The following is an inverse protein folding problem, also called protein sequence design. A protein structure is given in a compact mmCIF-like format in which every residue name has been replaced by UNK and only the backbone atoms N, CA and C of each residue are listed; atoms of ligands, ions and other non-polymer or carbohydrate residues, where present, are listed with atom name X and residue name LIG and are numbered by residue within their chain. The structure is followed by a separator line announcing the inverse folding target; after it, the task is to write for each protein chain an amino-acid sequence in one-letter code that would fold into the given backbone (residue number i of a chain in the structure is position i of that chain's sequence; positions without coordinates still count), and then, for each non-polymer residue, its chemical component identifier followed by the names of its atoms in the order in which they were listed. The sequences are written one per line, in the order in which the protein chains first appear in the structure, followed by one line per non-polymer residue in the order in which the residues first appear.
data_IF_108550431112
#
_entry.id   IF_108550431112
#
_cell.length_a   1.000
_cell.length_b   1.000
_cell.length_c   1.000
_cell.angle_alpha   90.00
_cell.angle_beta   90.00
_cell.angle_gamma   90.00
#
_symmetry.space_group_name_H-M   'P 1'
#
loop_
_entity.id
_entity.type
_entity.pdbx_description
1 polymer ?
#
# COMPACT_ATOMS: atom_id res chain seq x y z
N UNK A 1 -36.51 -7.34 -15.48
CA UNK A 1 -36.18 -6.09 -13.89
C UNK A 1 -36.68 -4.84 -14.51
N UNK A 2 -37.67 -4.44 -14.29
CA UNK A 2 -37.83 -2.74 -14.65
C UNK A 2 -36.87 -1.97 -13.58
N UNK A 3 -36.17 -1.32 -14.18
CA UNK A 3 -35.13 -0.35 -13.68
C UNK A 3 -36.43 0.55 -13.05
N UNK A 4 -35.79 1.11 -12.01
CA UNK A 4 -36.76 2.21 -11.00
C UNK A 4 -35.66 3.62 -11.56
N UNK A 5 -36.39 4.45 -11.78
CA UNK A 5 -35.98 5.89 -11.96
C UNK A 5 -35.31 6.93 -11.35
N UNK A 6 -34.17 7.12 -11.01
CA UNK A 6 -33.28 8.09 -10.43
C UNK A 6 -33.79 8.59 -9.46
N UNK A 7 -33.00 8.85 -8.12
CA UNK A 7 -33.95 10.32 -7.34
C UNK A 7 -33.46 11.02 -8.12
N UNK A 8 -32.80 11.96 -8.66
CA UNK A 8 -32.65 12.86 -9.10
C UNK A 8 -33.69 13.18 -10.00
N UNK A 9 -34.39 12.93 -10.86
CA UNK A 9 -35.74 12.20 -11.61
C UNK A 9 -37.34 12.25 -10.48
N UNK A 10 -36.97 11.75 -9.74
CA UNK A 10 -37.98 12.00 -8.48
C UNK A 10 -37.57 13.27 -7.70
N UNK A 11 -36.73 13.98 -7.10
CA UNK A 11 -36.53 15.11 -6.94
C UNK A 11 -37.16 16.58 -7.61
N UNK A 12 -36.41 16.39 -8.94
CA UNK A 12 -36.93 17.48 -9.68
C UNK A 12 -38.54 17.36 -10.53
N UNK A 13 -39.45 15.98 -10.20
CA UNK A 13 -40.57 16.29 -10.22
C UNK A 13 -41.28 16.81 -9.36
N UNK A 14 -40.92 16.76 -8.15
CA UNK A 14 -41.48 16.94 -6.57
C UNK A 14 -41.21 18.49 -6.62
N UNK A 15 -40.59 19.42 -6.81
CA UNK A 15 -40.40 20.75 -6.98
C UNK A 15 -41.10 21.28 -7.72
N UNK A 16 -41.82 21.24 -8.84
CA UNK A 16 -42.48 22.13 -9.92
C UNK A 16 -41.78 22.97 -10.29
N UNK A 17 -40.60 22.66 -10.95
CA UNK A 17 -39.40 24.01 -11.29
C UNK A 17 -39.47 23.45 -12.62
N UNK A 18 -40.85 24.19 -12.90
CA UNK A 18 -40.29 24.48 -14.94
C UNK A 18 -39.06 24.46 -14.98
N UNK A 19 -38.57 24.23 -16.22
CA UNK A 19 -37.14 24.51 -16.87
C UNK A 19 -37.12 26.02 -16.89
N UNK A 20 -36.86 27.06 -16.65
CA UNK A 20 -36.58 28.54 -16.31
C UNK A 20 -36.53 28.64 -18.31
N UNK A 21 -36.16 27.99 -19.10
CA UNK A 21 -35.70 27.92 -20.26
C UNK A 21 -36.69 27.04 -21.24
N UNK A 22 -37.18 25.94 -20.64
CA UNK A 22 -38.43 25.08 -21.62
C UNK A 22 -39.32 26.81 -22.15
N UNK A 23 -39.61 26.36 -23.29
CA UNK A 23 -40.47 27.07 -23.83
C UNK A 23 -41.99 27.04 -23.39
N UNK A 24 -42.03 28.53 -22.88
CA UNK A 24 -43.65 27.92 -22.11
C UNK A 24 -44.90 27.72 -22.95
N UNK A 25 -45.45 26.28 -22.92
CA UNK A 25 -46.44 25.57 -23.06
C UNK A 25 -47.68 26.53 -23.72
N UNK A 26 -47.85 27.46 -24.49
CA UNK A 26 -49.12 28.11 -24.06
C UNK A 26 -50.24 27.10 -24.88
N UNK A 27 -51.28 26.77 -23.84
CA UNK A 27 -52.36 26.17 -23.69
C UNK A 27 -53.20 26.71 -24.80
N UNK A 28 -53.72 26.11 -26.29
CA UNK A 28 -54.46 26.61 -26.92
C UNK A 28 -55.81 26.19 -26.37
N UNK A 29 -56.72 27.72 -25.98
CA UNK A 29 -57.82 27.61 -25.89
C UNK A 29 -58.35 27.12 -26.76
N UNK A 30 -59.03 25.94 -26.40
CA UNK A 30 -60.10 25.24 -27.76
C UNK A 30 -61.58 26.50 -27.97
N UNK A 31 -61.34 26.93 -28.67
CA UNK A 31 -62.61 27.83 -29.20
C UNK A 31 -63.05 27.87 -30.85
N UNK A 32 -64.05 27.32 -31.13
CA UNK A 32 -64.59 27.16 -32.66
C UNK A 32 -63.94 28.14 -33.51
N UNK A 33 -63.40 27.80 -34.95
CA UNK A 33 -62.65 27.92 -35.87
C UNK A 33 -61.13 28.08 -36.12
N UNK A 34 -60.75 26.45 -36.52
CA UNK A 34 -59.62 26.72 -36.61
C UNK A 34 -59.12 26.96 -37.92
N UNK A 35 -58.67 28.44 -38.20
CA UNK A 35 -58.29 28.68 -39.66
C UNK A 35 -56.54 28.06 -39.60
N UNK A 36 -56.11 27.68 -41.02
CA UNK A 36 -54.98 26.83 -41.55
C UNK A 36 -53.96 27.99 -41.29
N UNK A 37 -54.11 29.41 -41.52
CA UNK A 37 -53.23 30.47 -41.54
C UNK A 37 -53.23 30.61 -39.80
N UNK A 38 -54.01 30.37 -39.40
CA UNK A 38 -53.26 30.20 -37.81
C UNK A 38 -52.61 29.28 -37.01
N UNK A 39 -52.49 28.55 -37.60
CA UNK A 39 -51.19 26.87 -37.85
C UNK A 39 -50.45 27.52 -38.04
N UNK A 40 -50.36 28.23 -39.51
CA UNK A 40 -49.28 28.08 -39.41
C UNK A 40 -48.20 29.22 -39.38
N UNK A 41 -49.00 30.15 -38.46
CA UNK A 41 -48.50 31.44 -37.58
C UNK A 41 -47.66 31.13 -36.40
N UNK A 42 -48.59 29.80 -35.77
CA UNK A 42 -48.16 29.03 -34.47
C UNK A 42 -46.97 28.32 -34.69
N UNK A 43 -46.94 27.92 -36.02
CA UNK A 43 -45.44 26.88 -36.44
C UNK A 43 -44.46 27.39 -36.40
N UNK A 44 -44.70 28.74 -37.53
CA UNK A 44 -43.33 29.81 -37.58
C UNK A 44 -42.75 30.39 -36.24
N UNK A 45 -43.61 30.92 -35.29
CA UNK A 45 -42.92 31.34 -34.26
C UNK A 45 -42.68 30.52 -33.51
N UNK A 46 -43.75 29.04 -33.35
CA UNK A 46 -42.51 28.02 -32.37
C UNK A 46 -41.20 27.88 -33.23
N UNK A 47 -40.92 27.67 -34.44
CA UNK A 47 -39.93 27.83 -34.97
C UNK A 47 -38.48 28.60 -34.68
N UNK A 48 -38.96 29.84 -34.59
CA UNK A 48 -38.08 30.97 -34.47
C UNK A 48 -37.90 30.77 -32.57
N UNK A 49 -38.71 30.16 -31.74
CA UNK A 49 -38.57 30.23 -30.03
C UNK A 49 -37.55 28.98 -29.92
N UNK A 50 -37.38 27.95 -30.74
CA UNK A 50 -36.54 27.10 -30.48
C UNK A 50 -35.52 27.37 -31.57
N UNK A 51 -35.47 27.71 -32.12
CA UNK A 51 -33.78 28.39 -33.13
C UNK A 51 -33.79 29.31 -32.22
N UNK A 52 -34.07 30.67 -30.83
CA UNK A 52 -33.55 31.12 -29.92
C UNK A 52 -32.87 30.67 -29.18
N UNK A 53 -34.17 28.99 -28.20
CA UNK A 53 -33.28 28.43 -27.16
C UNK A 53 -32.23 27.74 -27.74
N UNK A 54 -32.09 26.90 -28.89
CA UNK A 54 -31.20 26.24 -29.56
C UNK A 54 -29.42 26.92 -29.35
N UNK A 55 -29.71 28.55 -29.69
CA UNK A 55 -28.48 29.66 -29.57
C UNK A 55 -28.21 29.89 -28.45
N UNK A 56 -29.17 30.32 -27.07
CA UNK A 56 -28.66 30.55 -26.16
C UNK A 56 -28.05 29.33 -25.69
N UNK A 57 -28.54 28.03 -25.38
CA UNK A 57 -27.81 27.09 -25.10
C UNK A 57 -26.54 26.59 -25.63
N UNK A 58 -26.26 27.29 -26.85
CA UNK A 58 -24.46 27.15 -27.66
C UNK A 58 -23.91 28.09 -26.90
N UNK A 59 -24.77 29.40 -26.69
CA UNK A 59 -23.83 30.48 -26.49
C UNK A 59 -23.22 30.15 -24.70
N UNK A 60 -24.14 29.53 -24.10
CA UNK A 60 -24.04 29.78 -22.50
C UNK A 60 -22.84 28.23 -22.12
N UNK A 61 -22.89 27.27 -23.36
CA UNK A 61 -22.11 26.22 -23.67
C UNK A 61 -20.50 26.72 -24.09
N UNK A 62 -20.27 27.86 -24.64
CA UNK A 62 -19.46 28.20 -24.69
C UNK A 62 -18.78 29.26 -24.30
N UNK A 63 -19.35 30.20 -23.31
CA UNK A 63 -18.77 30.53 -22.44
C UNK A 63 -18.43 30.62 -21.14
N UNK A 64 -18.99 28.97 -20.71
CA UNK A 64 -18.59 27.96 -20.18
C UNK A 64 -16.94 27.46 -20.73
N UNK A 65 -16.70 27.18 -21.05
CA UNK A 65 -15.77 26.87 -22.10
C UNK A 65 -14.64 27.60 -22.09
N UNK A 66 -15.01 29.13 -22.40
CA UNK A 66 -14.28 30.29 -21.96
C UNK A 66 -13.81 30.41 -21.11
N UNK A 67 -14.33 30.57 -19.81
CA UNK A 67 -14.41 30.79 -18.54
C UNK A 67 -13.40 29.47 -17.79
N UNK A 68 -13.39 28.06 -17.90
CA UNK A 68 -13.12 27.15 -17.75
C UNK A 68 -11.60 27.34 -18.45
N UNK A 69 -11.23 27.37 -19.98
CA UNK A 69 -10.02 28.13 -20.66
C UNK A 69 -8.88 29.17 -20.32
N UNK A 70 -9.87 29.95 -19.54
CA UNK A 70 -9.06 31.27 -18.73
C UNK A 70 -8.41 30.82 -17.64
N UNK A 71 -9.08 30.36 -16.63
CA UNK A 71 -9.17 29.47 -15.19
C UNK A 71 -7.80 28.66 -15.60
N UNK A 72 -7.85 27.54 -16.33
CA UNK A 72 -6.86 26.98 -16.59
C UNK A 72 -5.27 27.88 -16.89
N UNK A 73 -5.34 28.33 -17.82
CA UNK A 73 -4.37 29.69 -18.22
C UNK A 73 -3.71 30.03 -17.64
N UNK A 74 -4.90 31.02 -16.13
CA UNK A 74 -3.91 31.58 -15.07
C UNK A 74 -3.46 30.93 -13.98
N UNK A 75 -3.88 29.20 -13.81
CA UNK A 75 -3.13 28.57 -12.92
C UNK A 75 -2.11 27.99 -13.04
N UNK A 76 -1.75 27.62 -14.74
CA UNK A 76 -0.57 27.12 -14.96
C UNK A 76 0.55 27.43 -14.75
N UNK A 77 0.81 28.55 -14.20
CA UNK A 77 2.03 29.40 -13.78
C UNK A 77 2.58 29.36 -12.78
N UNK A 78 2.42 28.49 -12.19
CA UNK A 78 2.55 28.71 -10.46
C UNK A 78 3.24 27.11 -10.25
N UNK A 79 4.69 26.98 -10.00
CA UNK A 79 4.84 25.24 -9.84
C UNK A 79 4.62 24.97 -8.46
N UNK A 80 4.93 25.50 -7.62
CA UNK A 80 4.28 24.91 -6.12
C UNK A 80 3.13 24.80 -5.65
N UNK A 81 2.03 25.54 -6.18
CA UNK A 81 0.47 25.74 -6.10
C UNK A 81 -0.35 24.57 -6.70
N UNK A 82 0.57 24.26 -7.88
CA UNK A 82 0.03 22.64 -7.99
C UNK A 82 0.42 21.47 -6.94
N UNK A 83 1.06 21.28 -6.50
CA UNK A 83 1.73 20.53 -5.67
C UNK A 83 1.26 20.07 -4.48
N UNK A 84 0.74 21.41 -3.65
CA UNK A 84 -0.04 21.79 -2.21
C UNK A 84 -1.52 22.18 -2.18
N UNK A 85 -1.70 22.97 -3.45
CA UNK A 85 -3.28 23.24 -3.57
C UNK A 85 -4.31 23.08 -4.48
N UNK A 86 -3.99 21.59 -5.19
CA UNK A 86 -5.16 21.32 -5.81
C UNK A 86 -6.32 20.60 -5.20
N UNK A 87 -6.13 20.84 -3.87
CA UNK A 87 -7.20 20.01 -2.72
C UNK A 87 -8.61 21.38 -2.45
N UNK A 88 -8.67 22.50 -2.99
CA UNK A 88 -9.88 23.52 -2.53
C UNK A 88 -10.56 23.15 -4.16
N UNK A 89 -10.49 22.78 -4.91
CA UNK A 89 -11.50 22.43 -6.41
C UNK A 89 -12.67 21.25 -5.65
N UNK A 90 -13.68 21.49 -5.30
CA UNK A 90 -14.76 21.64 -5.28
C UNK A 90 -15.50 20.06 -4.88
N UNK A 91 -16.30 19.77 -3.85
CA UNK A 91 -16.86 19.51 -3.26
C UNK A 91 -18.05 19.39 -4.11
N UNK A 92 -18.31 18.52 -5.43
CA UNK A 92 -19.23 18.29 -5.89
C UNK A 92 -18.80 16.47 -6.37
N UNK A 93 -19.68 15.43 -5.53
CA UNK A 93 -19.73 14.69 -6.13
C UNK A 93 -20.41 14.65 -7.86
N UNK A 94 -19.03 14.83 -8.57
CA UNK A 94 -19.29 14.28 -9.81
C UNK A 94 -19.70 12.98 -10.03
N UNK A 95 -21.37 12.84 -10.54
CA UNK A 95 -21.78 11.75 -10.92
C UNK A 95 -21.37 11.86 -12.31
N UNK A 96 -20.12 10.79 -12.59
CA UNK A 96 -19.87 10.24 -14.01
C UNK A 96 -21.16 9.83 -14.54
N UNK A 97 -21.06 10.00 -16.16
CA UNK A 97 -22.29 9.96 -16.68
C UNK A 97 -22.95 8.66 -16.51
N UNK A 98 -22.23 7.36 -16.02
CA UNK A 98 -22.66 6.43 -15.68
C UNK A 98 -23.72 6.24 -14.01
N UNK A 99 -23.65 7.41 -13.12
CA UNK A 99 -23.94 7.34 -11.50
C UNK A 99 -22.94 7.22 -10.67
N UNK A 100 -21.48 6.84 -11.01
CA UNK A 100 -20.38 6.57 -10.27
C UNK A 100 -20.54 7.85 -9.46
N UNK A 101 -20.42 7.62 -8.07
CA UNK A 101 -19.70 9.23 -7.13
C UNK A 101 -18.18 9.32 -7.22
N UNK A 102 -17.79 10.30 -7.77
CA UNK A 102 -16.37 10.14 -7.90
C UNK A 102 -15.74 10.83 -6.59
N UNK A 103 -14.99 10.03 -5.42
CA UNK A 103 -14.34 10.53 -4.61
C UNK A 103 -13.27 11.85 -5.20
N UNK A 104 -13.39 12.68 -4.60
CA UNK A 104 -12.02 13.81 -4.66
C UNK A 104 -11.15 13.55 -2.95
N UNK A 105 -10.17 13.31 -3.10
CA UNK A 105 -8.58 13.19 -2.53
C UNK A 105 -9.11 14.42 -0.97
N UNK A 106 -8.89 14.59 0.04
CA UNK A 106 -9.26 15.28 1.12
C UNK A 106 -8.26 15.10 2.00
N UNK A 107 -7.09 16.01 2.19
CA UNK A 107 -6.27 15.61 3.52
C UNK A 107 -6.44 14.93 4.35
N UNK A 108 -7.53 14.43 4.53
CA UNK A 108 -7.66 14.13 5.98
C UNK A 108 -8.22 12.22 5.40
N UNK A 109 -8.52 11.99 4.01
CA UNK A 109 -8.53 10.89 3.27
C UNK A 109 -7.06 10.11 3.17
N UNK A 110 -6.14 11.27 2.70
CA UNK A 110 -4.73 10.74 2.63
C UNK A 110 -3.63 10.74 3.76
N UNK A 111 -4.41 10.91 4.65
CA UNK A 111 -3.27 11.29 5.97
C UNK A 111 -4.27 9.42 6.74
N UNK A 112 -5.20 9.37 6.42
CA UNK A 112 -6.20 8.06 6.96
C UNK A 112 -5.20 6.71 6.44
N UNK A 113 -4.94 7.17 5.05
CA UNK A 113 -4.48 5.64 4.17
C UNK A 113 -2.99 5.99 4.15
N UNK A 114 -2.00 7.13 5.15
CA UNK A 114 -0.90 6.76 5.85
C UNK A 114 -0.68 6.28 6.85
N UNK A 115 -1.82 6.79 8.16
CA UNK A 115 -1.81 5.72 9.01
C UNK A 115 -2.32 4.34 9.16
N UNK A 116 -3.07 4.22 8.02
CA UNK A 116 -3.44 2.53 7.81
C UNK A 116 -2.14 1.72 7.14
N UNK A 117 -1.20 2.09 6.54
CA UNK A 117 -0.39 1.82 5.78
C UNK A 117 0.81 1.79 6.62
N UNK A 118 1.23 2.57 7.65
CA UNK A 118 1.92 3.05 8.60
C UNK A 118 1.66 1.97 9.79
N UNK A 119 0.48 1.47 10.20
CA UNK A 119 -0.17 0.57 11.11
C UNK A 119 0.64 -0.85 10.29
N UNK A 120 0.15 -0.84 8.90
CA UNK A 120 0.15 -2.14 8.49
C UNK A 120 1.52 -2.60 8.51
N UNK A 121 2.42 -1.53 7.77
CA UNK A 121 4.26 -1.67 7.82
C UNK A 121 4.56 -2.09 9.32
N UNK A 122 4.31 -1.39 10.32
CA UNK A 122 4.93 -1.63 11.87
C UNK A 122 4.25 -3.32 12.35
N UNK A 123 3.17 -3.73 12.14
CA UNK A 123 2.84 -5.40 12.36
C UNK A 123 3.40 -6.10 11.92
N UNK A 124 3.57 -5.73 10.06
CA UNK A 124 4.63 -6.68 9.39
C UNK A 124 5.81 -6.93 9.73
N UNK A 125 6.50 -5.74 10.41
CA UNK A 125 8.08 -5.51 10.41
C UNK A 125 7.65 -6.39 11.74
N UNK A 126 7.29 -6.25 12.71
CA UNK A 126 7.30 -6.57 14.25
C UNK A 126 7.28 -8.43 13.92
N UNK A 127 5.88 -9.03 13.08
CA UNK A 127 5.80 -10.07 12.94
C UNK A 127 7.09 -10.51 12.47
N UNK A 128 7.58 -10.34 11.23
CA UNK A 128 8.42 -10.62 10.45
C UNK A 128 9.94 -10.84 11.26
N UNK A 129 10.20 -9.65 12.57
CA UNK A 129 11.46 -9.74 13.09
C UNK A 129 11.15 -11.13 14.32
N UNK A 130 9.76 -11.19 14.99
CA UNK A 130 9.65 -12.10 16.12
C UNK A 130 9.84 -13.19 15.19
N UNK A 131 9.44 -13.72 13.73
CA UNK A 131 9.45 -14.84 13.39
C UNK A 131 10.77 -15.10 13.03
N UNK A 132 11.64 -14.01 12.57
CA UNK A 132 12.81 -14.62 12.15
C UNK A 132 14.21 -15.44 13.67
N UNK A 133 13.46 -14.25 14.60
CA UNK A 133 14.27 -14.57 15.78
C UNK A 133 13.71 -15.73 16.52
N UNK A 134 12.93 -15.92 16.17
CA UNK A 134 12.18 -17.64 16.79
C UNK A 134 12.45 -19.16 16.24
N UNK A 135 13.05 -18.67 15.09
CA UNK A 135 13.49 -19.99 14.31
C UNK A 135 14.95 -20.06 14.25
N UNK A 136 15.90 -18.69 14.25
CA UNK A 136 16.77 -18.75 14.98
C UNK A 136 17.18 -19.11 16.73
N UNK A 137 16.32 -18.89 16.86
CA UNK A 137 16.18 -19.16 18.14
C UNK A 137 15.61 -21.08 18.58
N UNK A 138 14.98 -21.20 17.99
CA UNK A 138 14.66 -22.78 17.93
C UNK A 138 15.65 -23.61 17.51
N UNK A 139 16.53 -23.12 16.17
CA UNK A 139 17.35 -23.53 15.65
C UNK A 139 18.79 -23.91 16.66
N UNK A 140 18.76 -22.65 17.56
CA UNK A 140 20.05 -22.55 18.60
C UNK A 140 19.75 -23.59 19.73
N UNK A 141 18.56 -23.98 19.81
CA UNK A 141 17.92 -24.43 21.10
C UNK A 141 18.33 -26.21 20.56
N UNK A 142 17.63 -26.77 19.30
CA UNK A 142 18.25 -27.89 18.73
C UNK A 142 20.10 -28.03 19.06
N UNK A 143 20.79 -27.19 19.08
CA UNK A 143 22.15 -27.56 19.05
C UNK A 143 22.45 -27.23 21.11
N UNK A 144 21.29 -26.64 21.21
CA UNK A 144 22.01 -27.02 23.31
C UNK A 144 22.38 -25.44 23.73
N UNK A 145 22.62 -24.61 22.55
CA UNK A 145 23.15 -23.56 22.92
C UNK A 145 22.10 -22.56 23.45
N UNK A 146 22.56 -21.96 24.54
CA UNK A 146 21.44 -21.13 25.84
C UNK A 146 21.76 -19.99 24.18
N UNK A 147 20.03 -19.19 24.74
CA UNK A 147 19.88 -18.30 24.12
C UNK A 147 19.01 -16.69 24.20
N UNK A 148 19.21 -15.69 24.75
CA UNK A 148 18.67 -14.60 25.48
C UNK A 148 18.03 -13.62 24.34
N UNK A 149 16.62 -13.67 23.72
CA UNK A 149 16.38 -12.53 23.04
C UNK A 149 15.96 -11.39 23.56
N UNK A 150 16.72 -10.20 23.28
CA UNK A 150 16.48 -8.89 23.40
C UNK A 150 15.69 -8.52 22.22
N UNK A 151 14.74 -7.11 22.87
CA UNK A 151 14.03 -6.28 22.06
C UNK A 151 14.83 -5.58 20.22
N UNK A 152 16.23 -5.65 20.79
CA UNK A 152 17.44 -4.99 19.74
C UNK A 152 18.36 -5.86 19.51
N UNK A 153 18.62 -7.08 20.09
CA UNK A 153 19.60 -8.00 20.09
C UNK A 153 19.61 -10.14 20.29
N UNK A 154 19.84 -10.69 19.20
CA UNK A 154 20.03 -11.85 20.10
C UNK A 154 21.24 -12.21 20.33
N UNK A 155 21.55 -12.98 21.67
CA UNK A 155 22.61 -12.77 21.90
C UNK A 155 22.94 -14.24 22.58
N UNK A 156 23.82 -14.93 21.87
CA UNK A 156 24.10 -16.39 22.62
C UNK A 156 25.26 -16.67 23.65
N UNK A 157 25.41 -17.84 24.13
CA UNK A 157 26.69 -18.28 24.57
C UNK A 157 27.72 -18.37 23.74
N UNK A 158 28.58 -17.78 24.03
CA UNK A 158 29.74 -18.06 23.15
C UNK A 158 30.98 -18.58 23.91
N UNK A 159 30.69 -19.31 24.91
CA UNK A 159 31.71 -19.77 25.63
C UNK A 159 31.67 -21.39 25.81
N UNK A 160 30.60 -21.84 25.12
CA UNK A 160 30.50 -23.09 25.32
C UNK A 160 31.34 -23.96 24.11
N UNK A 161 31.68 -25.14 23.90
CA UNK A 161 32.24 -26.14 23.89
C UNK A 161 31.38 -26.23 22.31
N UNK A 162 30.34 -26.10 21.79
CA UNK A 162 29.21 -26.49 21.89
C UNK A 162 29.36 -24.95 20.15
N UNK A 163 29.77 -23.98 20.84
CA UNK A 163 30.06 -23.28 19.84
C UNK A 163 31.17 -22.91 18.61
N UNK A 164 30.96 -24.42 17.69
CA UNK A 164 31.52 -25.05 16.33
C UNK A 164 30.93 -24.13 15.30
N UNK A 165 32.23 -24.21 14.12
CA UNK A 165 31.88 -23.30 12.84
C UNK A 165 30.54 -24.04 12.28
N UNK A 166 30.19 -25.37 12.50
CA UNK A 166 29.00 -25.54 11.60
C UNK A 166 27.83 -24.93 12.39
N UNK A 167 27.59 -25.37 13.80
CA UNK A 167 26.75 -24.57 14.29
C UNK A 167 26.59 -23.46 14.18
N UNK A 168 27.35 -22.59 14.36
CA UNK A 168 27.64 -20.99 14.01
C UNK A 168 26.88 -20.46 12.08
N UNK A 169 27.20 -21.49 11.52
CA UNK A 169 26.69 -20.76 10.35
C UNK A 169 25.55 -21.95 10.21
N UNK A 170 24.57 -23.09 10.58
CA UNK A 170 23.32 -23.02 10.75
C UNK A 170 22.36 -22.14 11.37
N UNK A 171 23.20 -22.11 12.66
CA UNK A 171 22.09 -20.96 13.31
C UNK A 171 21.53 -19.40 12.60
N UNK A 172 22.98 -19.04 11.80
CA UNK A 172 22.90 -17.62 11.58
C UNK A 172 22.41 -18.03 10.05
N UNK A 173 22.12 -19.18 9.79
CA UNK A 173 20.90 -19.10 8.03
C UNK A 173 20.55 -19.84 8.13
N UNK A 174 19.65 -20.35 9.31
CA UNK A 174 18.02 -20.54 9.71
C UNK A 174 17.63 -19.29 9.44
N UNK A 175 17.57 -18.22 10.06
CA UNK A 175 16.43 -17.47 10.25
C UNK A 175 16.29 -16.72 8.51
N UNK A 176 17.61 -16.53 7.52
CA UNK A 176 17.37 -15.90 6.41
C UNK A 176 17.23 -16.76 5.31
N UNK A 177 17.25 -17.84 5.48
CA UNK A 177 16.29 -19.17 4.10
C UNK A 177 15.18 -19.82 5.17
N UNK A 178 14.76 -19.49 5.96
CA UNK A 178 13.09 -19.84 6.15
C UNK A 178 12.67 -18.38 6.14
N UNK A 179 12.98 -16.62 6.02
CA UNK A 179 12.41 -15.94 5.60
C UNK A 179 12.63 -15.71 3.93
N UNK A 180 13.33 -16.19 3.47
CA UNK A 180 13.43 -16.13 2.04
C UNK A 180 11.81 -17.32 1.57
N UNK A 181 11.55 -18.58 1.84
CA UNK A 181 10.54 -18.97 2.32
C UNK A 181 9.23 -18.57 2.43
N UNK A 182 9.69 -18.18 3.44
CA UNK A 182 8.28 -16.97 3.92
C UNK A 182 7.99 -16.01 3.17
N UNK A 183 8.95 -14.93 2.86
CA UNK A 183 8.69 -13.68 1.66
C UNK A 183 7.94 -14.78 0.77
N UNK A 184 8.33 -16.00 0.04
CA UNK A 184 7.68 -16.25 -1.08
C UNK A 184 5.96 -16.75 -0.85
N UNK A 185 5.78 -17.33 0.36
CA UNK A 185 4.58 -17.54 0.78
C UNK A 185 3.35 -16.07 1.06
N UNK A 186 4.31 -15.01 1.78
CA UNK A 186 3.72 -13.91 1.79
C UNK A 186 3.28 -13.53 0.68
N UNK A 187 4.13 -12.88 -0.41
CA UNK A 187 3.86 -12.37 -1.47
C UNK A 187 3.01 -13.02 -2.65
N UNK A 188 3.48 -14.21 -3.01
CA UNK A 188 2.58 -14.74 -3.47
C UNK A 188 0.98 -15.43 -3.24
N UNK A 189 1.33 -16.34 -2.27
CA UNK A 189 0.38 -17.32 -1.88
C UNK A 189 -1.00 -16.61 -0.81
N UNK A 190 -0.70 -15.27 0.13
CA UNK A 190 -1.48 -15.19 1.30
C UNK A 190 -1.84 -13.54 0.66
N UNK A 191 -1.37 -12.75 -0.36
CA UNK A 191 -1.39 -11.62 -1.05
C UNK A 191 -2.55 -11.97 -2.48
N UNK A 192 -2.68 -13.46 -3.22
CA UNK A 192 -3.43 -13.93 -4.00
C UNK A 192 -4.90 -14.30 -3.06
N UNK A 193 -4.72 -14.61 -1.70
CA UNK A 193 -5.80 -15.00 -1.56
C UNK A 193 -6.40 -13.97 -0.69
N UNK A 194 -5.80 -13.18 -0.43
CA UNK A 194 -6.64 -11.78 0.27
C UNK A 194 -7.54 -10.88 -0.68
N UNK A 195 -8.19 -11.30 -1.55
CA UNK A 195 -9.11 -10.77 -2.53
C UNK A 195 -10.04 -9.47 -2.59
N UNK A 196 -10.75 -9.90 -1.09
CA UNK A 196 -11.51 -9.02 -1.00
C UNK A 196 -10.95 -7.68 0.37
N UNK A 197 -10.08 -7.88 0.85
CA UNK A 197 -9.46 -7.05 2.16
C UNK A 197 -7.76 -6.46 1.37
N UNK A 198 -8.43 -5.23 1.12
CA UNK A 198 -6.77 -4.12 0.53
C UNK A 198 -6.55 -4.06 1.72
N UNK A 199 -6.61 -3.75 3.16
CA UNK A 199 -5.85 -3.62 4.19
C UNK A 199 -4.89 -5.27 4.38
N UNK A 200 -5.68 -5.69 4.63
CA UNK A 200 -4.62 -7.35 4.67
C UNK A 200 -4.08 -7.66 3.74
N UNK A 201 -4.00 -7.21 2.58
CA UNK A 201 -3.21 -7.15 1.26
C UNK A 201 -2.18 -6.75 1.31
N UNK A 202 -2.07 -5.21 1.77
CA UNK A 202 -1.16 -4.25 1.79
C UNK A 202 -0.44 -4.98 3.00
N UNK A 203 -1.01 -5.49 4.47
CA UNK A 203 0.02 -5.91 5.07
C UNK A 203 0.65 -7.20 4.56
N UNK A 204 0.08 -8.30 3.75
CA UNK A 204 0.84 -9.60 3.59
C UNK A 204 1.91 -8.93 1.85
N UNK A 205 1.49 -8.01 1.41
CA UNK A 205 2.49 -7.41 0.79
C UNK A 205 3.72 -6.88 1.53
N UNK A 206 3.81 -6.31 2.42
CA UNK A 206 4.67 -5.44 2.91
C UNK A 206 5.44 -7.31 4.14
N UNK A 207 4.90 -7.69 4.81
CA UNK A 207 5.33 -8.58 5.18
C UNK A 207 6.49 -9.80 4.09
N UNK A 208 5.96 -9.96 2.87
CA UNK A 208 6.42 -10.65 2.39
C UNK A 208 7.38 -9.81 1.46
N UNK A 209 7.98 -8.47 1.48
CA UNK A 209 8.91 -7.47 1.19
C UNK A 209 10.06 -7.35 2.34
N UNK A 210 9.46 -7.50 3.31
CA UNK A 210 10.16 -7.53 4.64
C UNK A 210 11.19 -8.77 4.76
N UNK A 211 10.90 -9.78 4.81
CA UNK A 211 11.15 -11.15 4.78
C UNK A 211 11.80 -11.47 3.40
N UNK A 212 11.69 -10.87 2.57
CA UNK A 212 12.77 -10.55 1.12
C UNK A 212 14.13 -10.00 1.99
N UNK A 213 13.81 -8.87 2.38
CA UNK A 213 14.58 -8.13 3.24
C UNK A 213 15.46 -8.73 4.21
N UNK A 214 15.17 -9.51 5.01
CA UNK A 214 15.39 -9.87 6.37
C UNK A 214 16.25 -11.32 5.16
N UNK A 215 16.68 -11.70 3.85
CA UNK A 215 16.87 -12.62 3.46
C UNK A 215 18.66 -11.76 2.55
N UNK A 216 17.85 -10.99 1.39
CA UNK A 216 18.98 -10.03 1.29
C UNK A 216 19.69 -9.04 1.16
N UNK A 217 18.73 -7.88 2.16
CA UNK A 217 19.62 -6.89 3.26
C UNK A 217 20.09 -7.43 4.28
N UNK A 218 20.04 -8.85 4.72
CA UNK A 218 20.14 -9.33 6.02
C UNK A 218 21.47 -9.61 5.60
N UNK A 219 21.94 -9.97 4.36
CA UNK A 219 23.30 -10.54 3.46
C UNK A 219 24.51 -9.51 3.67
N UNK A 220 24.07 -8.70 2.66
CA UNK A 220 24.71 -6.85 2.74
C UNK A 220 25.24 -6.65 3.70
N UNK A 221 24.23 -6.14 4.51
CA UNK A 221 24.12 -5.58 6.01
C UNK A 221 25.23 -6.77 6.76
N UNK A 222 25.46 -7.77 6.90
CA UNK A 222 25.99 -9.04 7.18
C UNK A 222 27.60 -8.74 7.16
N UNK A 223 27.83 -8.43 5.86
CA UNK A 223 29.15 -8.70 4.84
C UNK A 223 30.18 -7.26 5.46
N UNK A 224 28.72 -5.91 5.53
CA UNK A 224 29.24 -4.47 5.70
C UNK A 224 29.72 -4.78 7.33
N UNK A 225 28.99 -5.44 7.95
CA UNK A 225 28.71 -5.06 9.84
C UNK A 225 29.98 -6.53 10.11
N UNK A 226 30.11 -7.42 9.31
CA UNK A 226 30.50 -8.88 10.17
C UNK A 226 29.89 -9.67 11.46
N UNK A 227 28.60 -9.16 11.29
CA UNK A 227 27.42 -9.70 12.16
C UNK A 227 26.39 -10.50 11.18
N UNK A 228 25.45 -11.56 12.07
CA UNK A 228 24.24 -11.94 11.72
C UNK A 228 24.56 -12.77 10.81
N UNK A 229 23.88 -12.64 9.29
CA UNK A 229 23.91 -13.32 8.23
C UNK A 229 25.48 -13.50 7.31
N UNK A 230 26.19 -12.06 8.03
CA UNK A 230 27.81 -11.87 7.67
C UNK A 230 28.39 -13.36 8.62
N UNK A 231 28.16 -13.77 9.23
CA UNK A 231 29.09 -15.09 9.67
C UNK A 231 29.40 -16.47 9.20
N UNK A 232 27.84 -16.71 8.06
CA UNK A 232 28.20 -17.28 7.30
C UNK A 232 29.13 -17.56 6.01
N UNK A 233 29.50 -16.36 5.10
CA UNK A 233 30.26 -16.50 4.15
C UNK A 233 31.73 -16.40 4.91
N UNK A 234 31.97 -15.87 6.50
CA UNK A 234 33.04 -15.55 7.11
C UNK A 234 34.00 -17.16 7.64
N UNK A 235 32.82 -17.86 8.18
CA UNK A 235 33.00 -19.33 8.56
C UNK A 235 33.23 -20.23 7.74
N UNK A 236 32.17 -19.95 6.00
CA UNK A 236 32.68 -20.58 5.13
C UNK A 236 34.37 -19.95 4.11
N UNK A 237 35.50 -19.49 5.33
CA UNK A 237 35.93 -18.67 4.29
C UNK A 237 36.19 -17.98 3.23
N UNK A 238 35.05 -17.68 2.53
CA UNK A 238 34.86 -16.82 1.53
C UNK A 238 36.22 -15.70 1.17
N UNK A 239 36.37 -15.82 -0.14
CA UNK A 239 37.49 -14.33 0.05
C UNK A 239 36.65 -13.49 -0.36
N UNK A 240 37.10 -11.90 -0.18
CA UNK A 240 36.45 -10.77 -0.44
C UNK A 240 35.56 -10.83 -1.16
N UNK A 241 36.50 -11.39 -2.57
CA UNK A 241 35.63 -10.92 -3.84
C UNK A 241 34.31 -11.79 -4.10
N UNK A 242 34.44 -12.80 -3.68
CA UNK A 242 32.99 -13.97 -3.67
C UNK A 242 32.08 -12.73 -2.54
N UNK A 243 32.58 -12.71 -1.24
CA UNK A 243 31.27 -11.76 -0.56
C UNK A 243 30.63 -10.74 -1.48
N UNK A 244 31.35 -9.80 -1.87
CA UNK A 244 31.18 -8.52 -2.49
C UNK A 244 30.15 -8.99 -3.87
N UNK A 245 30.72 -10.16 -4.48
CA UNK A 245 29.83 -10.78 -5.54
C UNK A 245 28.62 -10.87 -5.23
N UNK A 246 28.13 -11.87 -4.18
CA UNK A 246 27.01 -12.39 -3.62
C UNK A 246 25.96 -10.74 -3.21
N UNK A 247 26.82 -9.53 -2.59
CA UNK A 247 26.19 -8.87 -1.97
C UNK A 247 25.53 -8.21 -3.42
N UNK A 248 26.34 -7.82 -4.13
CA UNK A 248 26.20 -7.13 -5.42
C UNK A 248 24.56 -7.96 -5.88
N UNK A 249 24.42 -8.97 -5.98
CA UNK A 249 23.74 -10.13 -6.47
C UNK A 249 22.26 -9.66 -5.58
N UNK A 250 22.62 -10.01 -4.42
CA UNK A 250 21.24 -9.83 -3.31
C UNK A 250 20.56 -8.08 -3.53
N UNK A 251 21.41 -7.26 -4.19
CA UNK A 251 21.24 -5.74 -3.86
C UNK A 251 20.56 -5.50 -5.44
N UNK A 252 20.68 -6.59 -6.03
CA UNK A 252 20.18 -6.47 -7.53
C UNK A 252 18.65 -7.08 -7.46
N UNK A 253 18.85 -8.21 -6.69
CA UNK A 253 17.03 -8.66 -6.44
C UNK A 253 16.51 -7.97 -5.44
N UNK A 254 16.62 -7.14 -4.49
CA UNK A 254 16.29 -6.42 -4.11
C UNK A 254 15.21 -5.09 -4.88
N UNK A 255 16.17 -4.60 -5.90
CA UNK A 255 15.91 -3.78 -6.77
C UNK A 255 14.45 -4.53 -7.89
N UNK A 256 14.77 -5.67 -7.82
CA UNK A 256 13.67 -6.45 -8.81
C UNK A 256 12.64 -6.60 -8.27
N UNK A 257 13.24 -7.01 -7.29
CA UNK A 257 11.66 -7.33 -6.21
C UNK A 257 10.86 -6.07 -6.05
N UNK A 258 11.87 -4.80 -6.01
CA UNK A 258 10.59 -3.87 -5.63
C UNK A 258 9.86 -3.23 -6.42
N UNK A 259 10.72 -3.51 -8.52
CA UNK A 259 10.27 -3.36 -9.62
C UNK A 259 8.75 -4.15 -9.64
N UNK A 260 8.97 -5.00 -9.42
CA UNK A 260 7.87 -6.30 -9.52
C UNK A 260 6.68 -6.04 -8.80
N UNK A 261 7.29 -5.62 -7.51
CA UNK A 261 6.10 -5.16 -6.27
C UNK A 261 5.43 -3.95 -6.65
N UNK A 262 5.48 -2.97 -7.67
CA UNK A 262 4.75 -1.85 -8.24
C UNK A 262 3.35 -2.17 -8.54
N UNK A 263 3.14 -2.97 -9.11
CA UNK A 263 2.12 -3.71 -9.83
C UNK A 263 1.08 -4.38 -8.64
N UNK A 264 2.05 -4.75 -7.88
CA UNK A 264 1.13 -5.26 -6.58
C UNK A 264 0.72 -4.08 -5.38
N UNK A 265 1.27 -3.18 -5.18
CA UNK A 265 0.91 -2.08 -4.63
C UNK A 265 -0.06 -1.49 -5.21
N UNK A 266 -0.02 -0.70 -6.85
CA UNK A 266 -1.50 -0.58 -6.97
C UNK A 266 -2.44 -1.15 -6.57
N UNK A 267 -2.34 -2.89 -7.09
CA UNK A 267 -3.76 -3.64 -6.77
C UNK A 267 -4.32 -3.30 -5.31
N UNK A 268 -3.12 -3.15 -4.22
CA UNK A 268 -3.90 -2.48 -3.12
C UNK A 268 -4.75 -1.02 -2.49
N UNK A 269 -4.70 -0.81 -3.75
CA UNK A 269 -5.85 0.55 -3.48
C UNK A 269 -7.13 0.01 -3.59
N UNK A 270 -7.93 1.03 -2.70
CA UNK A 270 -9.22 0.30 -2.41
C UNK A 270 -9.94 1.65 -2.91
N UNK A 271 -9.95 2.58 -4.04
CA UNK A 271 -10.12 3.73 -5.16
C UNK A 271 -9.66 3.03 -6.27
N UNK A 272 -10.38 3.37 -7.19
CA UNK A 272 -9.99 3.45 -9.07
C UNK A 272 -9.44 4.97 -8.84
N UNK A 273 -9.91 6.17 -8.57
CA UNK A 273 -9.55 7.28 -8.56
C UNK A 273 -8.05 7.38 -8.23
N UNK A 274 -7.43 6.67 -7.39
CA UNK A 274 -5.97 6.74 -6.70
C UNK A 274 -4.99 5.76 -7.65
N UNK A 275 -5.37 5.42 -8.69
CA UNK A 275 -4.72 4.04 -9.60
C UNK A 275 -5.12 4.92 -10.81
N UNK A 276 -5.88 6.01 -11.20
CA UNK A 276 -5.48 6.80 -12.53
C UNK A 276 -3.95 6.99 -12.69
N UNK A 277 -3.72 7.68 -13.89
CA UNK A 277 -2.33 7.63 -14.13
C UNK A 277 -1.71 8.73 -13.49
N UNK A 278 -1.89 9.94 -13.44
CA UNK A 278 -2.40 11.46 -12.84
C UNK A 278 -1.69 10.99 -11.69
N UNK A 279 -2.44 10.16 -10.86
CA UNK A 279 -2.37 10.22 -9.28
C UNK A 279 -1.37 8.89 -8.08
N UNK A 280 -0.90 8.47 -9.45
CA UNK A 280 -0.52 7.17 -8.81
C UNK A 280 1.15 7.42 -7.86
N UNK A 281 1.52 8.69 -8.61
CA UNK A 281 3.09 9.30 -7.46
C UNK A 281 2.33 9.42 -5.97
N UNK A 282 0.88 9.84 -6.25
CA UNK A 282 0.70 10.20 -4.62
C UNK A 282 0.14 9.35 -4.06
N UNK A 283 -0.57 8.11 -4.88
CA UNK A 283 -1.09 6.50 -3.79
C UNK A 283 0.53 6.40 -3.68
N UNK A 284 1.42 6.11 -4.32
CA UNK A 284 2.93 5.24 -3.48
C UNK A 284 3.43 6.56 -2.65
N UNK A 285 3.31 7.39 -2.88
CA UNK A 285 3.60 8.52 -1.65
C UNK A 285 3.19 7.60 -0.44
N UNK A 286 1.88 8.03 -0.53
CA UNK A 286 0.71 8.01 0.52
C UNK A 286 1.12 6.66 1.01
N UNK A 287 0.73 5.38 0.54
CA UNK A 287 0.96 4.31 0.87
C UNK A 287 1.84 3.21 0.59
N UNK A 288 3.38 3.88 0.51
CA UNK A 288 4.40 3.17 0.13
C UNK A 288 5.84 4.21 0.85
N UNK A 289 5.81 5.12 0.46
CA UNK A 289 7.11 5.87 0.50
C UNK A 289 6.54 6.59 2.11
N UNK A 290 5.95 6.97 2.60
CA UNK A 290 5.60 7.39 4.01
C UNK A 290 5.01 6.57 4.96
N UNK A 291 5.00 6.08 4.60
CA UNK A 291 4.46 4.49 5.65
C UNK A 291 5.68 3.98 5.75
N UNK A 292 6.68 3.62 5.01
CA UNK A 292 7.96 3.51 5.34
C UNK A 292 8.79 3.95 5.90
N UNK A 293 8.90 5.51 6.19
CA UNK A 293 10.01 6.30 6.32
C UNK A 293 9.79 6.56 7.73
N UNK A 294 8.12 6.65 8.18
CA UNK A 294 7.12 6.80 9.66
C UNK A 294 7.62 5.90 10.39
N UNK A 295 7.29 4.61 9.47
CA UNK A 295 7.15 3.50 10.16
C UNK A 295 9.02 2.97 10.64
N UNK A 296 9.66 2.95 9.75
CA UNK A 296 11.37 3.21 10.35
C UNK A 296 11.60 4.14 11.27
N UNK A 297 11.29 5.38 11.32
CA UNK A 297 11.40 6.50 12.25
C UNK A 297 10.95 6.04 13.50
N UNK A 298 9.60 5.40 14.03
CA UNK A 298 8.72 4.76 14.62
C UNK A 298 10.13 3.10 15.59
N UNK A 299 10.51 2.73 14.50
CA UNK A 299 10.93 1.58 15.16
C UNK A 299 12.40 1.67 15.41
N UNK A 300 13.13 2.74 14.79
CA UNK A 300 14.96 3.06 15.44
C UNK A 300 13.95 3.75 16.45
N UNK A 301 13.18 4.09 16.98
CA UNK A 301 12.67 5.33 17.92
C UNK A 301 12.42 4.09 19.51
N UNK A 302 11.58 3.07 18.74
CA UNK A 302 11.89 2.38 19.63
C UNK A 302 13.01 1.42 20.36
N UNK A 303 13.73 1.17 20.02
CA UNK A 303 14.94 1.06 20.02
C UNK A 303 16.04 1.37 20.52
N UNK A 304 15.25 2.71 20.97
CA UNK A 304 16.45 3.77 21.73
C UNK A 304 16.90 3.07 23.00
N UNK A 305 17.53 3.09 24.01
CA UNK A 305 19.31 3.87 22.89
C UNK A 305 20.20 2.44 22.32
N UNK A 306 19.49 1.59 22.10
CA UNK A 306 20.22 0.55 21.54
C UNK A 306 19.89 -0.27 20.28
N UNK A 307 20.67 0.76 19.16
CA UNK A 307 20.35 0.27 17.86
C UNK A 307 21.87 -0.32 17.37
N UNK A 308 21.31 -1.94 16.89
CA UNK A 308 22.67 -2.14 16.36
C UNK A 308 22.77 -2.04 15.24
N UNK A 309 24.02 -1.32 14.39
CA UNK A 309 24.41 -1.37 12.91
C UNK A 309 23.82 -1.88 12.24
N UNK A 310 23.83 -3.24 12.36
CA UNK A 310 23.17 -4.68 11.82
C UNK A 310 21.73 -4.50 11.43
N UNK A 311 20.69 -4.30 11.74
CA UNK A 311 19.56 -4.14 12.26
C UNK A 311 18.92 -3.28 11.23
N UNK A 312 20.07 -2.13 11.55
CA UNK A 312 19.32 -1.00 11.14
C UNK A 312 20.01 -0.73 9.75
N UNK A 313 21.11 -1.11 8.94
CA UNK A 313 21.45 -1.50 7.96
C UNK A 313 20.15 -2.21 6.85
N UNK A 314 19.75 -3.68 7.60
CA UNK A 314 18.84 -4.30 6.89
C UNK A 314 17.01 -3.42 6.16
N UNK A 315 17.04 -2.55 7.49
CA UNK A 315 15.71 -1.67 7.10
C UNK A 315 16.33 -0.49 6.45
N UNK A 316 17.23 0.08 6.28
CA UNK A 316 17.87 1.09 5.28
C UNK A 316 17.56 0.77 3.95
N UNK A 317 17.94 -0.71 3.57
CA UNK A 317 18.35 -1.45 2.66
C UNK A 317 16.75 -1.59 2.00
N UNK A 318 15.95 -1.46 2.63
CA UNK A 318 14.24 -1.37 2.22
C UNK A 318 14.24 -0.37 1.02
N UNK A 319 15.10 0.51 1.18
CA UNK A 319 14.92 1.86 0.24
C UNK A 319 15.29 1.46 -1.22
N UNK A 320 15.91 0.19 -1.56
CA UNK A 320 15.92 -0.18 -2.98
C UNK A 320 14.85 -1.14 -3.30
N UNK A 321 14.06 -1.51 -2.50
CA UNK A 321 12.77 -1.84 -3.03
C UNK A 321 12.25 -0.85 -3.40
N UNK A 322 11.71 0.21 -2.26
CA UNK A 322 10.81 1.07 -2.20
C UNK A 322 11.42 2.15 -3.34
N UNK A 323 12.25 2.39 -3.71
CA UNK A 323 12.89 3.73 -4.83
C UNK A 323 12.74 2.69 -6.19
N UNK A 324 13.11 1.45 -6.44
CA UNK A 324 12.20 0.48 -7.18
C UNK A 324 10.91 0.49 -7.66
N UNK A 325 10.18 0.37 -6.69
CA UNK A 325 8.96 0.28 -6.69
C UNK A 325 8.54 1.55 -7.24
N UNK A 326 8.99 2.91 -6.85
CA UNK A 326 8.13 3.99 -6.65
C UNK A 326 8.34 4.82 -8.53
N UNK A 327 9.93 4.40 -8.72
CA UNK A 327 10.23 4.20 -10.21
C UNK A 327 9.28 3.77 -11.41
N UNK A 328 8.64 2.31 -10.97
CA UNK A 328 7.47 1.33 -11.67
C UNK A 328 6.77 2.14 -11.61
N UNK A 329 5.56 2.98 -10.71
CA UNK A 329 4.72 3.49 -10.40
C UNK A 329 3.90 3.43 -12.01
N UNK A 330 4.24 3.47 -12.66
CA UNK A 330 3.35 3.56 -14.18
C UNK A 330 2.90 2.12 -14.33
N UNK A 331 3.48 1.13 -14.40
CA UNK A 331 2.86 -0.51 -14.48
C UNK A 331 1.20 -0.53 -13.91
N UNK A 332 0.76 -1.36 -14.70
CA UNK A 332 -0.79 -1.31 -14.93
C UNK A 332 -1.30 -2.54 -13.33
N UNK A 333 -1.92 -1.88 -13.01
CA UNK A 333 -2.81 -3.17 -11.71
C UNK A 333 -3.03 -4.15 -12.07
N UNK A 334 -2.71 -5.53 -10.76
CA UNK A 334 -3.13 -6.46 -11.51
C UNK A 334 -4.36 -6.92 -11.81
N UNK A 335 -5.04 -7.64 -12.92
CA UNK A 335 -6.19 -7.77 -13.49
C UNK A 335 -7.26 -8.24 -12.65
N UNK A 336 -7.03 -9.09 -11.88
CA UNK A 336 -7.29 -10.60 -10.87
C UNK A 336 -8.17 -9.54 -9.38
N UNK A 337 -8.56 -8.09 -9.65
CA UNK A 337 -8.49 -7.41 -8.34
C UNK A 337 -10.12 -6.72 -8.53
N UNK A 338 -11.02 -7.14 -7.54
CA UNK A 338 -12.19 -6.15 -8.05
C UNK A 338 -11.75 -4.72 -7.43
N UNK A 339 -11.79 -3.33 -7.59
CA UNK A 339 -11.43 -2.24 -6.89
C UNK A 339 -13.16 -1.79 -6.67
N UNK A 340 -13.23 -1.79 -5.31
CA UNK A 340 -14.41 -0.85 -4.48
C UNK A 340 -14.46 0.74 -4.69
N UNK A 341 -15.32 1.31 -5.18
CA UNK A 341 -15.38 2.69 -4.72
C UNK A 341 -15.51 3.18 -3.21
N UNK A 342 -14.73 2.51 -2.08
CA UNK A 342 -15.58 2.88 -1.24
C UNK A 342 -14.43 3.79 -0.32
N UNK A 343 -15.25 4.36 -0.06
CA UNK A 343 -14.50 5.85 0.97
C UNK A 343 -13.76 4.79 2.73
N UNK A 344 -12.18 5.52 2.18
CA UNK A 344 -11.24 4.42 3.36
C UNK A 344 -11.91 5.29 4.75
N UNK A 345 -11.83 3.93 5.33
CA UNK A 345 -12.13 4.64 7.17
C UNK A 345 -10.86 4.01 7.67
N UNK A 346 -10.26 4.70 9.44
CA UNK A 346 -9.69 4.18 9.77
C UNK A 346 -9.58 2.84 10.52
N UNK A 347 -8.76 2.43 10.05
CA UNK A 347 -8.94 1.02 10.46
C UNK A 347 -8.21 0.86 12.01
N UNK A 348 -9.38 1.35 12.95
CA UNK A 348 -8.82 1.30 14.57
C UNK A 348 -8.02 0.02 15.11
N UNK A 349 -8.72 -1.17 14.78
CA UNK A 349 -8.38 -2.74 14.89
C UNK A 349 -6.88 -2.95 14.54
N UNK A 350 -6.02 -2.47 13.63
CA UNK A 350 -5.21 -2.89 12.86
C UNK A 350 -3.90 -1.75 13.83
N UNK A 351 -4.53 -0.67 13.76
CA UNK A 351 -3.83 0.36 15.05
C UNK A 351 -3.37 -0.03 16.01
N UNK A 352 -4.61 -0.11 17.27
CA UNK A 352 -4.16 -0.82 18.58
C UNK A 352 -3.16 -2.02 18.30
N UNK A 353 -3.83 -2.94 17.13
CA UNK A 353 -3.05 -3.77 17.41
C UNK A 353 -1.14 -3.54 16.69
N UNK A 354 -1.28 -2.40 16.33
CA UNK A 354 0.32 -1.48 15.91
C UNK A 354 0.58 -1.27 17.28
N UNK A 355 -0.01 -0.48 18.32
CA UNK A 355 0.54 -0.09 19.01
C UNK A 355 0.79 -0.93 20.50
N UNK A 356 -0.18 -1.81 20.87
CA UNK A 356 -0.10 -2.89 21.35
C UNK A 356 1.20 -4.11 21.35
N UNK A 357 1.39 -4.03 19.60
CA UNK A 357 2.67 -5.17 19.21
C UNK A 357 3.51 -4.32 19.70
N UNK A 358 3.65 -2.99 19.52
CA UNK A 358 5.09 -2.28 19.89
C UNK A 358 5.87 -1.96 21.14
N UNK A 359 4.14 -1.98 22.13
CA UNK A 359 4.36 -2.00 23.65
C UNK A 359 4.61 -3.32 23.74
N UNK A 360 4.12 -3.89 23.55
CA UNK A 360 4.75 -5.87 23.90
C UNK A 360 6.11 -5.82 23.66
N UNK A 361 6.67 -5.72 22.05
CA UNK A 361 7.73 -5.74 22.15
C UNK A 361 8.90 -4.93 22.74
N UNK A 362 8.49 -4.04 23.07
CA UNK A 362 9.47 -3.16 24.12
C UNK A 362 9.40 -3.68 25.42
N UNK A 363 8.41 -3.93 26.31
CA UNK A 363 8.29 -3.80 27.64
C UNK A 363 8.96 -5.54 27.77
N UNK A 364 8.32 -6.46 27.18
CA UNK A 364 8.58 -8.00 27.27
C UNK A 364 9.97 -8.46 26.99
N UNK A 365 10.70 -7.91 25.82
CA UNK A 365 11.98 -7.87 25.74
C UNK A 365 12.68 -7.24 26.01
N UNK A 366 12.71 -6.44 26.67
CA UNK A 366 13.50 -5.47 27.68
C UNK A 366 14.39 -5.95 28.62
N UNK A 367 14.13 -6.58 29.54
CA UNK A 367 15.14 -8.00 30.67
C UNK A 367 15.32 -8.85 29.75
N UNK A 368 15.19 -9.28 28.34
CA UNK A 368 15.72 -10.54 27.59
C UNK A 368 14.83 -11.94 27.79
N UNK A 369 14.00 -12.35 27.00
CA UNK A 369 13.68 -13.56 26.95
C UNK A 369 14.76 -14.81 26.99
N UNK A 370 14.78 -15.17 28.12
CA UNK A 370 15.78 -16.55 28.38
C UNK A 370 14.90 -17.46 27.61
N UNK A 371 15.80 -18.29 26.37
CA UNK A 371 15.38 -19.84 26.21
C UNK A 371 15.84 -20.70 26.12
N UNK A 372 15.20 -21.71 26.75
CA UNK A 372 15.92 -22.84 27.40
C UNK A 372 14.70 -24.05 27.21
N UNK A 373 14.65 -24.33 26.01
CA UNK A 373 14.03 -25.16 25.39
C UNK A 373 14.76 -26.77 24.78
N UNK A 374 15.18 -27.58 25.69
CA UNK A 374 15.79 -28.67 25.32
C UNK A 374 15.10 -29.65 24.74
N UNK A 375 14.87 -30.26 23.60
CA UNK A 375 14.40 -30.94 22.96
C UNK A 375 15.09 -32.56 22.51
N UNK A 376 14.75 -33.25 23.45
CA UNK A 376 15.60 -34.68 23.23
C UNK A 376 14.88 -35.19 22.19
N UNK A 377 15.52 -35.71 21.33
CA UNK A 377 14.91 -36.57 20.03
C UNK A 377 16.06 -37.63 20.53
N UNK A 378 14.95 -38.75 21.11
CA UNK A 378 15.64 -39.92 21.22
C UNK A 378 15.35 -40.93 19.90
N UNK A 379 15.79 -40.68 18.94
CA UNK A 379 15.81 -41.81 17.78
C UNK A 379 16.32 -43.22 18.27
N UNK A 380 15.22 -43.80 18.85
CA UNK A 380 15.23 -45.10 18.56
C UNK A 380 15.57 -46.05 17.56
N UNK A 381 16.88 -46.99 16.81
CA UNK A 381 16.89 -47.41 15.61
C UNK A 381 15.82 -48.26 15.38
N UNK A 382 15.11 -47.84 14.50
CA UNK A 382 14.09 -49.30 14.20
C UNK A 382 14.86 -50.24 13.56
N UNK A 383 14.79 -51.13 14.82
CA UNK A 383 15.35 -52.64 14.20
C UNK A 383 17.21 -52.78 14.12
N UNK A 384 17.62 -53.38 14.94
CA UNK A 384 18.74 -53.94 14.97
C UNK A 384 19.20 -55.01 16.12
N UNK A 385 18.22 -56.00 15.42
CA UNK A 385 18.43 -57.14 15.99
C UNK A 385 19.23 -57.56 15.07
N UNK A 386 20.68 -58.36 15.59
CA UNK A 386 21.58 -58.86 14.60
C UNK A 386 22.21 -59.43 15.88
#
# INVERSE_FOLDING_TARGET
MRRRPSALKRFWFRLGGSNPYAPKKKVLKSSKGFSIAQLWNNYQAYRKDKRKYIARKRFFKQKEKERREKEVRNNSTNPLYQLFFSHERLKKVQLNKEGVVIYTPSLWNSFIHIVNATASFLVAYLMVYLLYQLVVLITASFYDIDSILYYYKLSFNNHSKLWDSLNIIIITLSGPVNSLFLGFFFYNYLFYKAKSYPNLRLFYLWAGLLFFAHFFAAFIAGIATNKGFGYVPMWLFWNEFVKFFFAFIALLALVLLGYNSASRFLSTSNNVYRIQKNNRALFFLHQVVLPYILGLGIILLVKIPHNPAYDTLILVFVVFIIGASFYHFQSKPSPNFSISNKASYLNVILLLLALVSIYAFRVYLENGLHFIIRLSMSIRPAGGGF
#
